data_IF_448020187353
#
_entry.id   IF_448020187353
#
_cell.length_a   1.000
_cell.length_b   1.000
_cell.length_c   1.000
_cell.angle_alpha   90.00
_cell.angle_beta   90.00
_cell.angle_gamma   90.00
#
_symmetry.space_group_name_H-M   'P 1'
#
loop_
_entity.id
_entity.type
_entity.pdbx_description
1 polymer ?
#
# COMPACT_ATOMS: atom_id res chain seq x y z
N UNK A 1 5.69 6.73 -62.13
CA UNK A 1 5.02 6.39 -60.81
C UNK A 1 6.11 5.95 -59.50
N UNK A 2 6.75 7.27 -58.55
CA UNK A 2 7.25 7.03 -57.81
C UNK A 2 6.47 6.71 -56.60
N UNK A 3 6.14 5.37 -55.67
CA UNK A 3 5.48 5.45 -54.35
C UNK A 3 6.49 5.46 -53.16
N UNK A 4 6.34 6.72 -52.14
CA UNK A 4 7.08 7.14 -51.45
C UNK A 4 6.05 6.21 -50.36
N UNK A 5 7.13 5.38 -49.73
CA UNK A 5 7.12 4.44 -48.57
C UNK A 5 7.03 6.12 -47.27
N UNK A 6 5.92 5.85 -46.88
CA UNK A 6 5.94 6.63 -45.48
C UNK A 6 6.38 5.87 -44.26
N UNK A 7 7.71 5.51 -43.49
CA UNK A 7 7.76 5.17 -42.59
C UNK A 7 7.54 5.92 -41.40
N UNK A 8 5.97 5.33 -40.78
CA UNK A 8 5.87 6.01 -39.15
C UNK A 8 7.17 5.18 -38.08
N UNK A 9 7.62 6.49 -37.99
CA UNK A 9 8.35 6.35 -36.61
C UNK A 9 7.67 6.23 -35.06
N UNK A 10 7.59 4.96 -35.00
CA UNK A 10 6.73 5.11 -33.88
C UNK A 10 8.20 5.21 -32.56
N UNK A 11 7.96 6.61 -31.75
CA UNK A 11 8.65 6.94 -30.97
C UNK A 11 7.86 6.41 -29.94
N UNK A 12 8.71 4.92 -29.01
CA UNK A 12 8.29 4.40 -27.70
C UNK A 12 8.78 5.54 -26.71
N UNK A 13 8.00 6.46 -25.95
CA UNK A 13 8.25 7.24 -25.08
C UNK A 13 8.54 6.37 -24.29
N UNK A 14 9.56 5.51 -24.02
CA UNK A 14 9.96 4.97 -22.23
C UNK A 14 9.98 6.05 -21.36
N UNK A 15 9.20 6.25 -20.88
CA UNK A 15 8.78 7.08 -19.08
C UNK A 15 9.80 6.77 -18.42
N UNK A 16 10.87 7.08 -17.42
CA UNK A 16 11.65 6.39 -16.91
C UNK A 16 10.69 6.23 -15.81
N UNK A 17 10.84 5.15 -15.24
CA UNK A 17 10.41 4.27 -14.57
C UNK A 17 11.16 5.01 -13.26
N UNK A 18 10.64 5.96 -12.33
CA UNK A 18 10.92 7.03 -11.50
C UNK A 18 10.53 5.59 -10.41
N UNK A 19 12.43 4.96 -10.12
CA UNK A 19 12.19 4.25 -8.79
C UNK A 19 11.74 5.28 -7.67
N UNK A 20 10.60 5.09 -6.84
CA UNK A 20 10.12 6.06 -6.16
C UNK A 20 10.91 6.36 -4.67
N UNK A 21 12.08 6.71 -4.96
CA UNK A 21 13.06 6.19 -3.40
C UNK A 21 12.33 6.92 -2.54
N UNK A 22 12.86 7.47 -1.15
CA UNK A 22 12.91 8.42 -0.22
C UNK A 22 12.96 9.65 -0.95
N UNK A 23 11.95 10.39 -0.36
CA UNK A 23 11.91 12.33 -0.95
C UNK A 23 13.54 12.18 -0.60
N UNK A 24 14.21 13.59 -0.66
CA UNK A 24 15.39 13.86 -0.10
C UNK A 24 14.60 15.11 0.65
N UNK A 25 14.96 15.00 2.11
CA UNK A 25 14.17 16.12 2.58
C UNK A 25 13.17 16.07 3.25
N UNK A 26 12.75 14.91 2.87
CA UNK A 26 11.59 14.40 4.03
C UNK A 26 11.49 14.62 5.48
N UNK A 27 10.69 15.57 5.87
CA UNK A 27 10.35 15.62 7.33
C UNK A 27 9.07 15.24 8.02
N UNK A 28 8.38 14.08 7.37
CA UNK A 28 7.45 13.72 7.32
C UNK A 28 7.51 12.87 8.70
N UNK A 29 6.56 12.13 9.66
CA UNK A 29 6.27 11.61 10.81
C UNK A 29 5.81 10.43 10.54
N UNK A 30 5.89 9.35 10.62
CA UNK A 30 5.63 7.88 10.10
C UNK A 30 5.27 6.89 11.62
N UNK A 31 3.75 6.73 11.78
CA UNK A 31 3.09 6.30 12.44
C UNK A 31 3.15 4.40 12.05
N UNK A 32 3.56 3.59 13.15
CA UNK A 32 3.77 2.03 13.15
C UNK A 32 1.80 2.00 13.52
N UNK A 33 1.25 1.45 12.61
CA UNK A 33 -0.08 1.34 12.78
C UNK A 33 0.11 -0.01 13.55
N UNK A 34 0.38 -0.73 14.14
CA UNK A 34 0.30 -2.11 14.56
C UNK A 34 1.69 -2.73 15.34
N UNK A 35 1.31 -3.51 16.38
CA UNK A 35 2.15 -4.14 17.32
C UNK A 35 1.90 -6.01 17.40
N UNK A 36 2.42 -6.18 17.95
CA UNK A 36 2.61 -7.65 17.88
C UNK A 36 1.60 -7.90 18.41
N UNK A 37 0.84 -9.21 18.23
CA UNK A 37 -0.83 -9.61 18.25
C UNK A 37 -1.61 -8.46 18.04
N UNK A 38 -1.32 -7.48 17.02
CA UNK A 38 -2.69 -6.56 17.05
C UNK A 38 -3.89 -7.01 16.14
N UNK A 39 -3.89 -8.15 15.78
CA UNK A 39 -4.46 -8.37 14.24
C UNK A 39 -6.15 -8.25 14.40
N UNK A 40 -6.67 -7.61 15.86
CA UNK A 40 -8.25 -7.37 16.23
C UNK A 40 -8.23 -6.06 16.03
N UNK A 41 -6.93 -5.30 16.28
CA UNK A 41 -7.05 -4.00 17.16
C UNK A 41 -6.72 -3.22 15.33
N UNK A 42 -5.65 -3.61 14.57
CA UNK A 42 -5.28 -3.13 13.62
C UNK A 42 -5.94 -3.82 12.48
N UNK A 43 -7.12 -3.99 12.04
CA UNK A 43 -7.93 -4.13 11.30
C UNK A 43 -8.01 -2.90 10.20
N UNK A 44 -8.18 -3.46 8.96
CA UNK A 44 -8.66 -2.40 7.99
C UNK A 44 -9.43 -1.07 8.19
N UNK A 45 -10.76 -2.02 8.58
CA UNK A 45 -11.55 -0.69 9.10
C UNK A 45 -11.21 -0.27 10.22
N UNK A 46 -10.37 -0.47 11.43
CA UNK A 46 -10.15 0.08 12.05
C UNK A 46 -9.46 1.64 11.92
N UNK A 47 -8.50 1.10 11.26
CA UNK A 47 -7.19 2.28 10.61
C UNK A 47 -8.46 3.12 9.80
N UNK A 48 -9.02 2.53 9.32
CA UNK A 48 -9.87 3.76 7.94
C UNK A 48 -10.39 5.04 8.71
N UNK A 49 -11.18 4.14 10.08
CA UNK A 49 -12.01 5.09 10.79
C UNK A 49 -11.35 5.87 10.90
N UNK A 50 -10.01 5.93 11.75
CA UNK A 50 -8.74 6.68 12.24
C UNK A 50 -8.06 7.41 10.97
N UNK A 51 -8.38 7.37 9.96
CA UNK A 51 -7.93 7.62 8.28
C UNK A 51 -8.12 9.67 8.82
N UNK A 52 -9.13 10.17 9.38
CA UNK A 52 -9.08 12.34 9.36
C UNK A 52 -8.31 12.20 10.92
N UNK A 53 -8.48 11.59 12.12
CA UNK A 53 -7.46 11.97 13.10
C UNK A 53 -5.89 11.77 12.89
N UNK A 54 -5.99 10.33 12.28
CA UNK A 54 -4.23 9.87 11.76
C UNK A 54 -3.85 11.28 10.76
N UNK A 55 -4.50 11.69 9.94
CA UNK A 55 -4.02 12.65 8.79
C UNK A 55 -4.12 14.04 9.46
N UNK A 56 -4.30 14.47 10.56
CA UNK A 56 -3.69 15.65 11.62
C UNK A 56 -2.52 15.27 11.95
N UNK A 57 -1.74 14.18 12.26
CA UNK A 57 -0.44 13.89 13.33
C UNK A 57 0.78 13.60 12.21
N UNK A 58 0.06 12.59 11.45
CA UNK A 58 0.68 11.63 10.65
C UNK A 58 1.29 11.64 9.02
N UNK A 59 2.49 11.66 8.51
CA UNK A 59 1.96 12.35 7.06
C UNK A 59 2.19 10.70 5.91
N UNK A 60 2.30 9.22 7.22
CA UNK A 60 2.96 7.51 6.92
C UNK A 60 2.46 6.82 7.87
N UNK A 61 1.74 6.10 7.43
CA UNK A 61 0.87 5.03 8.26
C UNK A 61 2.15 3.42 7.92
N UNK A 62 2.50 3.06 8.84
CA UNK A 62 3.01 1.38 8.44
C UNK A 62 2.36 0.65 9.00
N UNK A 63 1.65 -0.65 7.85
CA UNK A 63 0.36 -1.06 8.34
C UNK A 63 1.22 -2.56 8.00
N UNK A 64 0.90 -3.49 9.04
CA UNK A 64 1.52 -5.13 8.94
C UNK A 64 1.27 -5.46 7.45
N UNK A 65 1.66 -6.96 7.46
CA UNK A 65 1.50 -7.50 6.16
C UNK A 65 0.52 -8.20 5.68
N UNK A 66 -0.08 -7.66 4.97
CA UNK A 66 -1.31 -7.70 4.02
C UNK A 66 -1.47 -9.22 3.24
N UNK A 67 -0.93 -10.07 3.20
CA UNK A 67 -0.58 -11.01 2.24
C UNK A 67 -1.41 -12.51 3.33
N UNK A 68 -2.20 -13.30 2.97
CA UNK A 68 -2.65 -14.32 3.35
C UNK A 68 -1.85 -15.34 3.49
N UNK A 69 -1.81 -15.44 5.14
CA UNK A 69 -1.42 -16.99 5.66
C UNK A 69 -1.38 -18.31 5.17
N UNK A 70 -0.90 -19.13 5.39
CA UNK A 70 -1.54 -20.58 6.08
C UNK A 70 -2.70 -20.31 6.59
N UNK A 71 -2.54 -19.96 8.06
CA UNK A 71 -3.17 -19.56 8.94
C UNK A 71 -4.49 -19.09 8.52
N UNK A 72 -5.60 -19.07 9.11
CA UNK A 72 -6.88 -18.00 8.25
C UNK A 72 -7.12 -17.04 9.23
N UNK A 73 -6.82 -17.65 10.54
CA UNK A 73 -7.31 -16.19 11.73
C UNK A 73 -5.77 -16.26 12.71
N UNK A 74 -6.10 -14.67 12.94
CA UNK A 74 -5.49 -14.65 14.73
C UNK A 74 -3.89 -14.47 14.00
N UNK A 75 -3.08 -14.32 13.18
CA UNK A 75 -1.66 -13.93 12.90
C UNK A 75 -1.39 -13.04 12.89
N UNK A 76 -0.32 -12.20 12.60
CA UNK A 76 0.33 -11.05 12.23
C UNK A 76 1.08 -11.05 10.81
N UNK A 77 0.69 -12.05 10.23
CA UNK A 77 0.65 -12.05 8.35
C UNK A 77 2.53 -12.53 8.28
N UNK A 78 3.60 -12.99 9.11
CA UNK A 78 4.86 -13.49 8.94
C UNK A 78 5.15 -14.90 8.41
N UNK A 79 3.65 -15.40 7.65
CA UNK A 79 3.96 -16.71 7.40
C UNK A 79 3.36 -16.59 5.84
N UNK A 80 3.63 -15.39 4.90
CA UNK A 80 2.96 -15.70 4.22
C UNK A 80 3.28 -17.27 3.03
N UNK A 81 1.90 -17.66 2.32
CA UNK A 81 1.69 -18.66 1.84
C UNK A 81 1.41 -18.41 0.81
N UNK A 82 0.21 -17.45 0.26
CA UNK A 82 -0.42 -16.45 -0.43
C UNK A 82 0.09 -15.28 -1.43
N UNK A 83 1.06 -15.10 -1.97
CA UNK A 83 1.35 -13.96 -1.99
C UNK A 83 0.92 -13.03 -2.87
N UNK A 84 -0.29 -13.32 -3.30
CA UNK A 84 -0.74 -12.57 -4.48
C UNK A 84 -2.41 -11.96 -3.66
N UNK A 85 -2.84 -12.88 -2.82
CA UNK A 85 -4.18 -12.87 -1.96
C UNK A 85 -3.56 -12.29 -0.55
N UNK A 86 -4.58 -11.27 -0.98
CA UNK A 86 -4.55 -9.89 0.09
C UNK A 86 -5.41 -9.87 1.12
N UNK A 87 -6.65 -10.91 1.32
CA UNK A 87 -7.49 -11.31 2.51
C UNK A 87 -6.74 -12.04 3.53
N UNK A 88 -6.63 -11.51 4.73
CA UNK A 88 -5.72 -11.67 5.51
C UNK A 88 -6.33 -11.66 7.32
N UNK A 89 -5.64 -11.72 8.28
CA UNK A 89 -6.19 -11.77 9.72
C UNK A 89 -6.86 -9.94 9.89
N UNK A 90 -6.24 -9.01 9.04
CA UNK A 90 -6.67 -7.82 9.42
C UNK A 90 -7.76 -7.25 8.60
N UNK A 91 -8.51 -8.08 7.11
CA UNK A 91 -9.50 -7.95 6.67
C UNK A 91 -9.30 -8.84 5.42
N UNK A 92 -10.33 -8.12 4.49
CA UNK A 92 -10.22 -8.65 2.78
C UNK A 92 -9.46 -7.13 2.73
N UNK A 93 -8.92 -7.48 1.19
CA UNK A 93 -8.71 -7.22 0.18
C UNK A 93 -9.56 -5.69 -0.24
N UNK A 94 -10.59 -5.90 -0.24
CA UNK A 94 -11.52 -4.64 -0.34
C UNK A 94 -11.63 -3.58 0.87
N UNK A 95 -11.37 -4.26 1.65
CA UNK A 95 -11.46 -3.59 2.83
C UNK A 95 -9.62 -2.49 2.84
N UNK A 96 -8.62 -3.14 2.67
CA UNK A 96 -7.40 -2.95 2.68
C UNK A 96 -7.00 -1.69 1.96
N UNK A 97 -8.04 -1.75 0.51
CA UNK A 97 -8.10 -0.64 -0.47
C UNK A 97 -9.22 0.36 -0.10
N UNK A 98 -9.88 0.09 0.50
CA UNK A 98 -10.61 1.08 0.85
C UNK A 98 -10.06 1.98 2.29
N UNK A 99 -9.25 1.61 3.20
CA UNK A 99 -8.53 2.01 4.14
C UNK A 99 -7.20 2.92 3.36
N UNK A 100 -6.66 2.39 2.22
CA UNK A 100 -5.30 2.98 1.61
C UNK A 100 -6.11 4.21 1.45
N UNK A 101 -7.22 4.27 0.26
CA UNK A 101 -8.03 5.42 -0.32
C UNK A 101 -8.46 6.48 0.97
N UNK A 102 -8.97 6.12 1.91
CA UNK A 102 -9.35 7.18 2.87
C UNK A 102 -7.78 7.51 3.71
N UNK A 103 -6.73 6.79 3.89
CA UNK A 103 -5.33 7.66 4.44
C UNK A 103 -4.98 8.57 3.26
N UNK A 104 -4.60 8.12 1.99
CA UNK A 104 -5.17 9.18 0.66
C UNK A 104 -5.33 10.10 1.04
N UNK A 105 -6.37 10.46 1.21
CA UNK A 105 -7.98 11.44 0.74
C UNK A 105 -7.20 12.38 2.30
N UNK A 106 -6.54 12.06 3.59
CA UNK A 106 -6.11 12.72 4.36
C UNK A 106 -4.72 13.40 4.40
N UNK A 107 -4.15 12.81 3.06
CA UNK A 107 -2.83 13.57 3.03
C UNK A 107 -1.60 12.39 3.82
N UNK A 108 -2.18 10.83 3.93
CA UNK A 108 -1.28 10.03 4.99
C UNK A 108 -1.24 8.75 3.49
N UNK A 109 0.35 8.71 3.49
CA UNK A 109 0.78 8.06 2.86
C UNK A 109 0.63 6.28 3.44
N UNK A 110 0.51 5.06 2.96
CA UNK A 110 0.36 4.06 3.37
C UNK A 110 1.77 2.85 3.07
N UNK A 111 2.26 2.74 4.11
CA UNK A 111 3.69 1.80 4.04
C UNK A 111 3.47 0.48 4.35
N UNK A 112 3.68 -1.01 2.75
CA UNK A 112 3.79 -2.15 3.52
C UNK A 112 4.73 -2.84 3.89
N UNK A 113 4.09 -3.35 5.03
CA UNK A 113 4.96 -4.76 5.65
C UNK A 113 4.90 -5.91 4.63
N UNK A 114 6.31 -6.04 4.56
CA UNK A 114 6.54 -6.93 2.90
C UNK A 114 7.65 -8.28 3.93
N UNK A 115 6.96 -9.47 3.98
CA UNK A 115 7.95 -10.64 4.02
C UNK A 115 8.16 -11.60 3.00
#
# INVERSE_FOLDING_TARGET
MKKILTAAFCAAIASPALAQGWPTGYEGVILQGFYWDSYSDSQWKNLEKQAPELGSYFSLLWVPQSGKCLEEHNVMGYTPYYYFDQNSSFGSEAELRSMIRAMRQNGVGVLADVV
#
